data_IF_313793492522
#
_entry.id   IF_313793492522
#
_cell.length_a   1.000
_cell.length_b   1.000
_cell.length_c   1.000
_cell.angle_alpha   90.00
_cell.angle_beta   90.00
_cell.angle_gamma   90.00
#
_symmetry.space_group_name_H-M   'P 1'
#
loop_
_entity.id
_entity.type
_entity.pdbx_description
1 polymer ?
#
# COMPACT_ATOMS: atom_id res chain seq x y z
N UNK A 1 6.03 -11.60 -27.19
CA UNK A 1 6.19 -10.86 -25.60
C UNK A 1 6.73 -9.54 -25.96
N UNK A 2 6.49 -8.85 -24.96
CA UNK A 2 6.81 -7.24 -25.28
C UNK A 2 8.29 -7.05 -24.95
N UNK A 3 8.65 -6.31 -25.57
CA UNK A 3 10.14 -5.99 -24.38
C UNK A 3 9.85 -4.38 -24.35
N UNK A 4 11.49 -3.94 -23.77
CA UNK A 4 11.02 -2.11 -23.55
C UNK A 4 12.37 -1.89 -24.39
N UNK A 5 12.22 -0.99 -24.85
CA UNK A 5 13.44 -0.10 -25.83
C UNK A 5 13.44 1.55 -25.41
N UNK A 6 14.10 1.74 -24.46
CA UNK A 6 14.03 3.40 -23.52
C UNK A 6 12.99 3.06 -23.18
N UNK A 7 12.23 4.50 -23.28
CA UNK A 7 10.94 4.80 -22.59
C UNK A 7 9.50 3.73 -23.52
N UNK A 8 10.18 2.90 -24.50
CA UNK A 8 8.90 2.30 -25.48
C UNK A 8 8.82 1.03 -25.01
N UNK A 9 7.93 0.86 -25.19
CA UNK A 9 7.06 -1.19 -25.41
C UNK A 9 6.95 -1.07 -26.74
N UNK A 10 8.33 -2.38 -26.92
CA UNK A 10 7.75 -3.20 -28.17
C UNK A 10 7.46 -4.43 -28.45
N UNK A 11 6.79 -4.22 -29.59
CA UNK A 11 6.24 -5.55 -30.19
C UNK A 11 7.39 -6.57 -30.72
N UNK A 12 6.75 -8.04 -31.32
CA UNK A 12 7.83 -8.85 -31.83
C UNK A 12 7.99 -8.54 -33.49
N UNK A 13 7.24 -7.09 -33.78
CA UNK A 13 7.48 -6.80 -35.09
C UNK A 13 8.38 -5.55 -35.06
N UNK A 14 8.66 -5.01 -33.55
CA UNK A 14 9.36 -3.74 -33.33
C UNK A 14 8.62 -2.33 -33.11
N UNK A 15 7.42 -2.18 -33.21
CA UNK A 15 6.33 -1.69 -33.37
C UNK A 15 6.45 -1.03 -31.69
N UNK A 16 6.10 0.63 -31.41
CA UNK A 16 6.23 0.82 -30.34
C UNK A 16 4.33 0.76 -29.67
N UNK A 17 4.54 0.21 -28.70
CA UNK A 17 3.11 -0.11 -28.13
C UNK A 17 2.71 0.60 -27.52
N UNK A 18 1.90 1.62 -27.09
CA UNK A 18 0.74 1.90 -25.96
C UNK A 18 -0.27 1.33 -25.39
N UNK A 19 0.68 1.25 -24.24
CA UNK A 19 -0.20 0.17 -23.10
C UNK A 19 -1.78 1.00 -22.42
N UNK A 20 -2.99 1.18 -22.77
CA UNK A 20 -3.91 1.75 -22.18
C UNK A 20 -4.93 0.49 -21.62
N UNK A 21 -5.62 0.56 -20.30
CA UNK A 21 -5.79 0.01 -19.92
C UNK A 21 -6.48 0.39 -18.28
N UNK A 22 -7.34 -1.18 -17.59
CA UNK A 22 -8.25 -0.34 -16.25
C UNK A 22 -7.48 -1.19 -15.24
N UNK A 23 -7.26 -0.53 -13.99
CA UNK A 23 -6.96 -1.89 -12.96
C UNK A 23 -8.48 -2.67 -12.59
N UNK A 24 -7.65 -3.92 -12.55
CA UNK A 24 -8.64 -4.81 -12.42
C UNK A 24 -8.48 -5.90 -11.26
N UNK A 25 -9.62 -5.84 -10.29
CA UNK A 25 -10.43 -4.80 -9.93
C UNK A 25 -10.56 -4.81 -8.15
N UNK A 26 -11.00 -3.19 -8.28
CA UNK A 26 -11.22 -2.83 -6.19
C UNK A 26 -11.90 -3.92 -5.62
N UNK A 27 -12.34 -4.97 -6.57
CA UNK A 27 -13.26 -5.70 -5.45
C UNK A 27 -12.23 -6.58 -4.89
N UNK A 28 -11.56 -7.16 -5.66
CA UNK A 28 -10.31 -8.31 -5.58
C UNK A 28 -9.79 -7.70 -3.51
N UNK A 29 -9.57 -6.65 -3.42
CA UNK A 29 -9.32 -6.48 -2.21
C UNK A 29 -9.89 -7.11 -0.89
N UNK A 30 -10.89 -7.27 -1.00
CA UNK A 30 -11.46 -8.11 0.08
C UNK A 30 -12.02 -9.51 -0.44
N UNK A 31 -12.50 -10.47 0.57
CA UNK A 31 -13.29 -11.99 0.14
C UNK A 31 -13.97 -11.83 -0.46
N UNK A 32 -14.38 -13.09 -1.20
CA UNK A 32 -15.54 -13.12 -2.02
C UNK A 32 -16.97 -14.22 -1.48
N UNK A 33 -16.00 -14.96 -0.33
CA UNK A 33 -16.76 -15.95 0.78
C UNK A 33 -16.18 -16.51 1.83
N UNK A 34 -17.01 -15.71 2.71
CA UNK A 34 -18.11 -14.90 3.10
C UNK A 34 -17.70 -13.59 2.43
N UNK A 35 -19.17 -12.36 2.19
CA UNK A 35 -18.87 -11.52 1.46
C UNK A 35 -18.06 -10.60 2.41
N UNK A 36 -16.82 -10.27 1.80
CA UNK A 36 -15.78 -9.56 2.53
C UNK A 36 -16.06 -7.90 3.06
N UNK A 37 -16.95 -7.32 2.52
CA UNK A 37 -17.49 -5.75 2.13
C UNK A 37 -17.06 -5.08 4.06
N UNK A 38 -16.42 -3.89 3.83
CA UNK A 38 -15.97 -3.24 4.91
C UNK A 38 -16.79 -2.70 5.76
N UNK A 39 -17.88 -2.87 5.34
CA UNK A 39 -19.32 -2.26 5.87
C UNK A 39 -19.63 -3.18 7.01
N UNK A 40 -19.00 -4.87 6.57
CA UNK A 40 -19.88 -5.48 7.65
C UNK A 40 -19.13 -6.08 8.68
N UNK A 41 -19.99 -5.75 10.09
CA UNK A 41 -18.59 -6.19 11.27
C UNK A 41 -18.38 -7.91 10.94
N UNK A 42 -16.69 -7.60 11.58
CA UNK A 42 -16.14 -8.96 11.81
C UNK A 42 -14.98 -8.87 13.01
N UNK A 43 -14.85 -9.49 13.48
CA UNK A 43 -13.29 -8.84 14.54
C UNK A 43 -12.15 -9.84 13.67
N UNK A 44 -12.28 -10.26 12.41
CA UNK A 44 -10.90 -10.39 11.33
C UNK A 44 -10.31 -12.13 12.02
N UNK A 45 -11.26 -12.75 13.08
CA UNK A 45 -10.65 -13.96 14.02
C UNK A 45 -10.30 -15.46 13.25
N UNK A 46 -11.72 -15.28 12.09
CA UNK A 46 -12.21 -16.33 11.31
C UNK A 46 -11.24 -15.92 9.85
N UNK A 47 -10.70 -17.18 9.80
CA UNK A 47 -9.77 -17.10 8.20
C UNK A 47 -9.96 -18.12 7.22
N UNK A 48 -11.11 -18.63 7.57
CA UNK A 48 -12.09 -19.08 6.63
C UNK A 48 -12.86 -17.87 4.98
N UNK A 49 -11.80 -17.50 4.71
CA UNK A 49 -12.16 -16.65 3.36
C UNK A 49 -11.86 -17.39 1.78
N UNK A 50 -12.59 -16.65 1.24
CA UNK A 50 -11.89 -17.34 -0.30
C UNK A 50 -11.92 -16.17 -0.77
N UNK A 51 -11.19 -15.88 -2.15
CA UNK A 51 -11.13 -14.83 -2.97
C UNK A 51 -10.94 -15.74 -4.34
N UNK A 52 -11.66 -16.39 -4.27
CA UNK A 52 -12.56 -17.25 -5.66
C UNK A 52 -13.72 -16.56 -6.07
N UNK A 53 -14.11 -16.01 -7.13
CA UNK A 53 -14.31 -15.36 -7.59
C UNK A 53 -14.13 -13.81 -7.97
N UNK A 54 -13.04 -13.43 -6.89
CA UNK A 54 -12.58 -12.11 -7.66
C UNK A 54 -11.92 -11.52 -8.86
N UNK A 55 -11.88 -10.54 -9.63
CA UNK A 55 -12.64 -9.61 -9.47
C UNK A 55 -13.96 -9.96 -9.74
N UNK A 56 -14.22 -10.95 -10.37
CA UNK A 56 -15.74 -11.28 -10.94
C UNK A 56 -16.06 -12.96 -11.22
N UNK A 57 -17.03 -13.54 -10.73
CA UNK A 57 -17.41 -15.27 -11.35
C UNK A 57 -16.73 -14.98 -12.50
N UNK A 58 -16.04 -16.74 -12.64
CA UNK A 58 -15.28 -16.95 -13.35
C UNK A 58 -16.11 -17.25 -15.20
N UNK A 59 -17.45 -17.36 -14.92
CA UNK A 59 -18.73 -17.34 -16.02
C UNK A 59 -18.55 -16.15 -16.77
N UNK A 60 -18.56 -14.86 -16.06
CA UNK A 60 -18.59 -13.63 -16.52
C UNK A 60 -17.25 -13.21 -17.27
N UNK A 61 -16.06 -13.64 -17.36
CA UNK A 61 -14.97 -12.90 -17.60
C UNK A 61 -14.85 -12.49 -19.26
N UNK A 62 -15.24 -13.62 -19.92
CA UNK A 62 -15.74 -13.42 -21.62
C UNK A 62 -16.30 -12.22 -21.60
N UNK A 63 -17.00 -11.90 -20.82
CA UNK A 63 -18.53 -10.92 -20.92
C UNK A 63 -17.22 -9.79 -20.59
N UNK A 64 -16.87 -9.37 -19.19
CA UNK A 64 -16.19 -8.44 -19.15
C UNK A 64 -14.41 -8.01 -19.76
N UNK A 65 -13.92 -9.29 -20.48
CA UNK A 65 -12.82 -9.29 -21.01
C UNK A 65 -13.00 -8.61 -22.61
N UNK A 66 -14.40 -9.03 -23.08
CA UNK A 66 -14.82 -8.57 -24.36
C UNK A 66 -15.05 -7.35 -24.32
N UNK A 67 -15.81 -6.65 -23.08
CA UNK A 67 -16.01 -5.30 -23.00
C UNK A 67 -14.94 -4.40 -23.16
N UNK A 68 -14.25 -4.74 -22.35
CA UNK A 68 -12.74 -3.69 -21.91
C UNK A 68 -11.70 -3.52 -23.66
N UNK A 69 -11.79 -4.88 -23.97
CA UNK A 69 -11.37 -4.74 -25.60
C UNK A 69 -12.42 -3.98 -26.49
N UNK A 70 -13.10 -4.33 -26.62
CA UNK A 70 -14.38 -2.95 -27.34
C UNK A 70 -13.95 -1.86 -26.62
N UNK A 71 -13.85 -1.15 -25.97
CA UNK A 71 -13.82 -0.08 -25.24
C UNK A 71 -11.90 0.56 -25.92
N UNK A 72 -11.86 -0.42 -26.30
CA UNK A 72 -10.15 0.22 -27.15
C UNK A 72 -9.17 -0.13 -26.31
N UNK A 73 -9.12 -0.71 -24.84
CA UNK A 73 -8.29 -1.08 -24.31
C UNK A 73 -7.52 -2.27 -24.51
N UNK A 74 -6.39 -2.05 -24.35
CA UNK A 74 -5.31 -3.51 -24.63
C UNK A 74 -4.60 -3.56 -23.14
N UNK A 75 -4.48 -3.56 -22.32
CA UNK A 75 -4.09 -3.98 -21.24
C UNK A 75 -4.90 -3.47 -19.32
N UNK A 76 -4.18 -4.24 -18.79
CA UNK A 76 -4.54 -4.71 -17.63
C UNK A 76 -3.56 -4.70 -16.61
N UNK A 77 -3.94 -4.25 -15.20
CA UNK A 77 -3.27 -4.12 -14.00
C UNK A 77 -4.45 -4.82 -12.91
N UNK A 78 -3.85 -5.91 -13.09
CA UNK A 78 -4.86 -7.45 -12.37
C UNK A 78 -4.15 -7.25 -10.55
N UNK A 79 -5.14 -7.02 -10.40
CA UNK A 79 -5.00 -7.09 -8.52
C UNK A 79 -5.18 -8.25 -7.85
N UNK A 80 -3.94 -8.72 -7.36
CA UNK A 80 -3.54 -9.74 -6.15
C UNK A 80 -3.28 -9.44 -4.93
N UNK A 81 -4.32 -9.74 -3.82
CA UNK A 81 -3.30 -9.11 -2.62
C UNK A 81 -2.82 -10.16 -2.03
N UNK A 82 -1.55 -10.64 -1.18
CA UNK A 82 -0.84 -11.28 -0.51
C UNK A 82 -1.83 -12.05 0.03
N UNK A 83 -2.84 -11.61 0.99
CA UNK A 83 -4.53 -12.60 1.25
C UNK A 83 -4.82 -13.63 0.68
N UNK A 84 -5.17 -12.82 -0.48
CA UNK A 84 -5.87 -13.89 -1.66
C UNK A 84 -4.96 -15.33 -1.41
N UNK A 85 -3.79 -14.96 -1.74
CA UNK A 85 -2.98 -16.32 -1.68
C UNK A 85 -2.48 -16.76 -0.33
N UNK A 86 -2.57 -16.71 0.39
CA UNK A 86 -1.78 -17.06 1.96
C UNK A 86 -2.85 -16.86 3.10
N UNK A 87 -4.17 -16.88 3.23
CA UNK A 87 -4.94 -16.12 4.05
C UNK A 87 -4.76 -16.74 5.48
N UNK A 88 -4.72 -18.15 4.84
CA UNK A 88 -4.85 -19.37 6.26
C UNK A 88 -3.90 -20.15 7.40
N UNK A 89 -2.36 -18.84 7.34
CA UNK A 89 -1.54 -18.81 8.01
C UNK A 89 -0.31 -19.02 6.88
N UNK A 90 0.97 -19.13 7.51
CA UNK A 90 2.05 -18.99 7.16
C UNK A 90 2.37 -20.00 6.08
N UNK A 91 2.34 -20.20 4.50
CA UNK A 91 3.16 -21.15 4.16
C UNK A 91 1.71 -22.23 3.42
N UNK A 92 0.51 -21.55 3.65
CA UNK A 92 -0.62 -22.31 3.57
C UNK A 92 -1.30 -21.61 2.76
N UNK A 93 -1.05 -21.98 1.05
CA UNK A 93 -1.07 -21.14 -0.11
C UNK A 93 -2.65 -21.54 -0.62
N UNK A 94 -3.89 -20.84 -0.90
CA UNK A 94 -4.77 -21.00 -1.47
C UNK A 94 -4.47 -21.35 -3.30
N UNK A 95 -4.92 -22.78 -3.27
CA UNK A 95 -4.63 -23.13 -4.73
C UNK A 95 -5.75 -23.35 -5.64
N UNK A 96 -7.41 -23.01 -4.90
CA UNK A 96 -8.28 -22.93 -5.78
C UNK A 96 -8.48 -21.75 -6.09
N UNK A 97 -8.00 -20.70 -5.01
CA UNK A 97 -7.75 -18.87 -5.83
C UNK A 97 -6.98 -18.96 -7.02
N UNK A 98 -5.43 -19.63 -6.74
CA UNK A 98 -4.92 -20.26 -7.77
C UNK A 98 -4.99 -20.43 -9.08
N UNK A 99 -5.94 -22.06 -9.08
CA UNK A 99 -6.13 -22.07 -10.05
C UNK A 99 -7.23 -21.42 -10.82
N UNK A 100 -8.25 -20.32 -10.10
CA UNK A 100 -9.03 -19.49 -10.53
C UNK A 100 -8.11 -18.29 -11.37
N UNK A 101 -7.15 -17.86 -10.59
CA UNK A 101 -6.39 -16.67 -11.49
C UNK A 101 -6.02 -16.89 -12.19
N UNK A 102 -4.95 -18.65 -12.97
CA UNK A 102 -4.70 -18.77 -13.96
C UNK A 102 -6.11 -19.03 -14.86
N UNK A 103 -6.88 -19.59 -15.02
CA UNK A 103 -8.12 -19.50 -15.82
C UNK A 103 -8.73 -18.00 -15.94
N UNK A 104 -8.56 -17.25 -15.38
CA UNK A 104 -9.25 -15.64 -15.78
C UNK A 104 -7.83 -15.32 -16.81
N UNK A 105 -6.74 -15.39 -16.40
CA UNK A 105 -5.60 -14.97 -16.79
C UNK A 105 -5.82 -15.58 -18.40
N UNK A 106 -5.90 -16.46 -18.52
CA UNK A 106 -6.30 -17.81 -19.36
C UNK A 106 -7.24 -16.74 -20.66
N UNK A 107 -8.29 -16.73 -20.26
CA UNK A 107 -9.10 -15.89 -20.77
C UNK A 107 -9.01 -14.48 -21.08
N UNK A 108 -8.24 -13.68 -20.40
CA UNK A 108 -7.84 -12.45 -20.75
C UNK A 108 -7.00 -12.33 -21.71
N UNK A 109 -5.98 -13.12 -21.94
CA UNK A 109 -4.82 -13.64 -22.92
C UNK A 109 -6.03 -13.88 -24.74
N UNK A 110 -7.02 -14.59 -24.38
CA UNK A 110 -7.83 -14.75 -25.57
C UNK A 110 -8.24 -13.55 -26.02
N UNK A 111 -8.51 -11.99 -25.38
CA UNK A 111 -9.14 -11.04 -25.93
C UNK A 111 -7.70 -10.40 -26.00
N UNK A 112 -6.58 -10.49 -25.77
CA UNK A 112 -5.52 -10.10 -26.29
C UNK A 112 -4.55 -9.03 -25.78
N UNK A 113 -5.60 -8.76 -24.29
CA UNK A 113 -5.38 -7.77 -23.28
C UNK A 113 -4.12 -8.06 -22.57
N UNK A 114 -2.46 -7.43 -22.30
CA UNK A 114 -1.93 -7.38 -21.83
C UNK A 114 -2.11 -7.05 -20.54
N UNK A 115 -1.06 -8.00 -19.36
CA UNK A 115 -1.91 -7.91 -17.83
C UNK A 115 -0.41 -8.01 -17.39
N UNK A 116 -0.44 -6.78 -16.42
CA UNK A 116 0.50 -6.72 -14.88
C UNK A 116 0.03 -7.03 -13.94
N UNK A 117 0.72 -8.40 -13.42
CA UNK A 117 0.05 -8.55 -11.97
C UNK A 117 0.46 -7.98 -11.33
N UNK A 118 -0.54 -6.93 -10.04
CA UNK A 118 -0.25 -5.76 -9.19
C UNK A 118 -0.51 -6.58 -7.91
N UNK A 119 0.75 -6.90 -7.27
CA UNK A 119 0.48 -7.00 -5.45
C UNK A 119 0.08 -5.97 -4.83
N UNK A 120 -0.80 -6.08 -4.46
CA UNK A 120 -2.12 -4.97 -3.91
C UNK A 120 -2.24 -4.97 -2.72
N UNK A 121 -2.55 -3.98 -1.93
CA UNK A 121 -2.31 -3.64 -0.47
C UNK A 121 -2.53 -1.86 -0.50
N UNK A 122 -3.38 -1.76 0.13
CA UNK A 122 -3.69 -0.37 1.11
C UNK A 122 -3.15 -0.61 2.19
N UNK A 123 -2.67 0.09 3.32
CA UNK A 123 -2.64 0.10 4.46
C UNK A 123 -2.02 -1.06 5.21
N UNK A 124 -1.49 -1.68 4.75
CA UNK A 124 -1.13 -3.01 4.84
C UNK A 124 -2.22 -4.44 4.97
N UNK A 125 -3.31 -4.06 5.05
CA UNK A 125 -4.38 -5.32 5.88
C UNK A 125 -5.90 -4.43 5.79
N UNK A 126 -6.32 -5.49 5.39
CA UNK A 126 -7.71 -5.37 5.97
C UNK A 126 -8.25 -4.96 7.30
N UNK A 127 -7.87 -6.08 8.18
CA UNK A 127 -7.63 -5.46 9.81
C UNK A 127 -7.08 -4.37 10.19
N UNK A 128 -6.36 -3.55 8.81
CA UNK A 128 -5.76 -1.91 9.25
C UNK A 128 -6.64 -0.97 8.77
N UNK A 129 -7.58 -1.66 7.97
CA UNK A 129 -8.76 -0.99 7.42
C UNK A 129 -8.34 -0.35 6.22
N UNK A 130 -7.34 -1.19 5.19
CA UNK A 130 -7.20 -1.21 4.01
C UNK A 130 -7.22 -2.55 3.20
N UNK A 131 -6.38 -3.39 2.80
CA UNK A 131 -6.05 -4.46 2.27
C UNK A 131 -4.77 -4.96 1.70
N UNK A 132 -4.39 -6.40 1.72
CA UNK A 132 -3.29 -6.60 1.35
C UNK A 132 -2.68 -7.72 1.77
N UNK A 133 -1.94 -7.77 2.96
CA UNK A 133 -1.23 -8.53 3.45
C UNK A 133 -2.24 -9.53 4.43
N UNK A 134 -2.01 -11.13 4.71
CA UNK A 134 -2.90 -11.73 5.74
C UNK A 134 -3.04 -11.18 7.23
N UNK A 135 -4.07 -11.49 7.99
CA UNK A 135 -4.44 -11.16 9.18
C UNK A 135 -2.98 -11.42 10.18
N UNK A 136 -2.93 -12.97 10.20
CA UNK A 136 -1.71 -13.82 10.91
C UNK A 136 -0.34 -12.71 10.47
N UNK A 137 0.26 -11.84 9.71
CA UNK A 137 1.07 -11.16 10.08
C UNK A 137 1.18 -9.96 11.28
N UNK A 138 0.10 -9.42 11.43
CA UNK A 138 0.23 -9.20 12.86
C UNK A 138 0.33 -10.00 14.40
N UNK A 139 -0.36 -11.21 14.24
CA UNK A 139 -0.41 -11.95 15.48
C UNK A 139 1.07 -12.77 15.67
N UNK A 140 1.75 -12.55 13.92
CA UNK A 140 3.27 -12.79 14.24
C UNK A 140 4.07 -12.22 14.98
N UNK A 141 3.55 -10.67 15.25
CA UNK A 141 4.67 -9.44 15.62
C UNK A 141 3.77 -9.25 17.08
N UNK A 142 2.96 -9.80 17.66
CA UNK A 142 2.16 -9.64 19.07
C UNK A 142 1.40 -8.51 19.27
N UNK A 143 0.55 -8.58 17.96
CA UNK A 143 -1.01 -7.47 18.12
C UNK A 143 -1.84 -8.58 17.81
N UNK A 144 -2.75 -7.69 18.34
CA UNK A 144 -4.10 -8.17 18.80
C UNK A 144 -5.36 -7.49 17.81
N UNK A 145 -5.29 -8.07 16.79
CA UNK A 145 -6.17 -7.53 15.64
C UNK A 145 -7.59 -7.31 15.97
N UNK A 146 -8.22 -7.67 16.51
CA UNK A 146 -9.93 -7.76 17.87
C UNK A 146 -9.77 -6.26 18.74
N UNK A 147 -8.23 -5.61 18.88
CA UNK A 147 -8.58 -4.44 19.44
C UNK A 147 -7.55 -3.43 19.11
N UNK A 148 -7.80 -3.52 17.54
CA UNK A 148 -6.90 -2.44 16.81
C UNK A 148 -8.07 -0.81 16.91
N UNK A 149 -9.48 -0.84 16.62
CA UNK A 149 -10.56 0.00 16.78
C UNK A 149 -10.22 0.69 17.92
N UNK A 150 -10.54 0.12 19.23
CA UNK A 150 -10.35 0.16 20.73
C UNK A 150 -9.41 0.97 21.24
N UNK A 151 -8.02 0.09 21.06
CA UNK A 151 -6.82 0.57 21.11
C UNK A 151 -6.35 2.16 20.30
N UNK A 152 -7.34 2.00 19.36
CA UNK A 152 -6.99 3.48 17.90
C UNK A 152 -5.42 3.33 17.66
N UNK A 153 -5.22 1.58 17.29
CA UNK A 153 -4.01 1.20 16.45
C UNK A 153 -4.68 1.43 14.96
N UNK A 154 -5.58 0.89 14.73
CA UNK A 154 -6.64 1.45 12.76
C UNK A 154 -7.42 1.07 13.32
N UNK A 155 -8.43 2.74 12.37
CA UNK A 155 -10.06 3.29 12.91
C UNK A 155 -9.70 1.92 11.15
N UNK A 156 -11.14 1.10 11.86
CA UNK A 156 -11.68 -0.22 10.53
C UNK A 156 -12.91 0.65 10.25
N UNK A 157 -13.32 0.29 9.43
CA UNK A 157 -15.18 0.96 8.56
C UNK A 157 -16.12 -0.07 9.33
N UNK A 158 -15.65 -1.45 9.88
CA UNK A 158 -16.90 -2.10 10.10
C UNK A 158 -16.97 -1.44 11.41
N UNK A 159 -16.03 -1.18 12.24
CA UNK A 159 -16.66 -0.85 14.18
C UNK A 159 -17.18 0.89 13.98
N UNK A 160 -16.66 1.68 12.97
CA UNK A 160 -17.16 2.87 12.87
C UNK A 160 -18.49 3.78 12.05
N UNK A 161 -18.64 2.70 10.93
CA UNK A 161 -19.59 3.02 9.78
C UNK A 161 -20.99 2.68 10.58
N UNK A 162 -21.51 3.90 10.68
CA UNK A 162 -22.78 3.84 10.66
C UNK A 162 -24.05 4.64 9.41
N UNK A 163 -24.45 3.89 9.09
CA UNK A 163 -25.33 4.33 7.81
C UNK A 163 -26.26 5.27 8.46
N UNK A 164 -26.47 5.80 9.84
CA UNK A 164 -27.64 6.80 10.18
C UNK A 164 -26.40 8.08 10.30
N UNK A 165 -25.14 7.54 10.79
CA UNK A 165 -24.43 8.97 10.78
C UNK A 165 -22.95 8.82 10.17
N UNK A 166 -22.89 9.42 9.24
CA UNK A 166 -22.34 9.08 7.77
C UNK A 166 -20.92 10.15 8.46
N UNK A 167 -20.94 10.80 9.58
CA UNK A 167 -19.79 11.30 9.93
C UNK A 167 -19.21 10.75 11.15
N UNK A 168 -19.44 9.26 11.61
CA UNK A 168 -18.64 8.69 12.60
C UNK A 168 -17.50 7.73 11.55
N UNK A 169 -17.76 7.41 9.77
CA UNK A 169 -16.67 7.27 9.33
C UNK A 169 -16.48 7.82 8.03
N UNK A 170 -16.01 9.38 8.24
CA UNK A 170 -16.02 10.69 6.80
C UNK A 170 -15.61 10.02 6.22
N UNK A 171 -16.00 10.22 4.61
CA UNK A 171 -15.22 9.75 3.06
C UNK A 171 -13.79 10.49 3.61
N UNK A 172 -12.63 9.27 2.98
CA UNK A 172 -10.73 8.91 2.53
C UNK A 172 -10.54 9.76 4.51
N UNK A 173 -11.23 9.09 5.32
CA UNK A 173 -10.99 9.26 6.96
C UNK A 173 -9.96 8.21 6.98
N UNK A 174 -9.77 6.92 6.22
CA UNK A 174 -9.21 5.69 5.81
C UNK A 174 -7.51 5.71 5.95
N UNK A 175 -7.45 7.01 5.26
CA UNK A 175 -6.05 7.33 5.08
C UNK A 175 -5.85 7.82 6.23
N UNK A 176 -6.00 8.26 7.56
CA UNK A 176 -5.82 8.71 8.58
C UNK A 176 -4.73 7.06 9.50
N UNK A 177 -4.88 6.28 8.78
CA UNK A 177 -4.20 4.48 9.79
C UNK A 177 -2.76 4.46 8.38
N UNK A 178 -2.56 5.42 7.55
CA UNK A 178 -0.73 5.81 7.47
C UNK A 178 -0.06 6.35 8.38
N UNK A 179 -0.43 6.67 9.76
CA UNK A 179 -0.07 7.72 11.08
C UNK A 179 -0.68 6.86 12.13
N UNK A 180 -1.30 5.43 11.82
CA UNK A 180 -1.60 4.54 12.74
C UNK A 180 -0.15 3.70 13.50
N UNK A 181 -0.41 2.87 14.82
CA UNK A 181 0.05 1.82 14.93
C UNK A 181 0.58 0.64 14.40
N UNK A 182 -0.48 -0.24 13.69
CA UNK A 182 -1.02 -1.07 13.07
C UNK A 182 -0.02 -0.89 12.41
N UNK A 183 -0.71 -0.39 10.77
CA UNK A 183 0.08 -0.34 9.39
C UNK A 183 1.44 -0.04 9.51
N UNK A 184 1.98 1.25 10.22
CA UNK A 184 3.25 1.63 10.37
C UNK A 184 3.96 0.89 10.85
N UNK A 185 3.49 0.38 11.81
CA UNK A 185 4.71 -0.76 12.36
C UNK A 185 5.34 -1.78 10.92
N UNK A 186 4.19 -2.75 10.31
CA UNK A 186 4.17 -3.61 9.28
C UNK A 186 4.46 -3.08 8.54
N UNK A 187 4.64 -1.90 8.02
CA UNK A 187 6.01 -1.68 6.44
C UNK A 187 7.61 -0.92 7.80
N UNK A 188 7.36 -0.69 8.79
CA UNK A 188 8.48 -0.68 9.73
C UNK A 188 9.51 -1.75 9.52
N UNK A 189 8.86 -2.86 10.15
CA UNK A 189 9.08 -4.04 10.37
C UNK A 189 9.16 -5.16 9.05
N UNK A 190 8.66 -4.83 7.77
CA UNK A 190 8.75 -5.10 6.20
C UNK A 190 9.88 -4.95 5.50
N UNK A 191 10.21 -3.37 5.70
CA UNK A 191 11.09 -2.62 4.83
C UNK A 191 12.99 -2.80 5.88
N UNK A 192 12.44 -2.27 6.89
CA UNK A 192 13.77 -2.11 7.68
C UNK A 192 13.82 -2.68 9.07
N UNK A 193 12.88 -3.84 9.21
CA UNK A 193 13.01 -4.54 10.79
C UNK A 193 14.51 -5.04 11.06
N UNK A 194 15.03 -5.71 10.18
CA UNK A 194 16.88 -5.86 10.69
C UNK A 194 17.32 -4.54 11.27
N UNK A 195 16.97 -3.59 10.69
CA UNK A 195 17.90 -2.51 11.49
C UNK A 195 17.29 -1.57 12.82
N UNK A 196 15.99 -1.55 12.66
CA UNK A 196 15.12 -0.50 13.83
C UNK A 196 14.71 -1.78 14.63
N UNK A 197 14.00 -3.09 14.10
CA UNK A 197 13.55 -4.11 15.03
C UNK A 197 14.39 -5.36 15.35
N UNK A 198 16.10 -5.35 15.71
CA UNK A 198 16.55 -6.58 15.35
C UNK A 198 16.31 -7.62 16.31
N UNK A 199 15.91 -6.79 17.15
CA UNK A 199 15.23 -8.25 18.36
C UNK A 199 13.77 -9.13 18.26
N UNK A 200 12.81 -8.60 16.93
CA UNK A 200 11.56 -8.75 16.57
C UNK A 200 12.20 -10.26 16.06
N UNK A 201 12.14 -11.13 16.15
CA UNK A 201 11.95 -12.55 15.11
C UNK A 201 10.97 -13.38 15.92
N UNK A 202 10.34 -13.93 14.26
CA UNK A 202 9.45 -14.92 14.33
C UNK A 202 10.34 -16.35 13.90
N UNK A 203 9.71 -17.35 14.73
CA UNK A 203 10.23 -18.82 14.48
C UNK A 203 11.83 -18.76 14.64
N UNK A 204 12.24 -18.04 14.86
CA UNK A 204 13.97 -17.96 15.03
C UNK A 204 14.93 -16.90 13.70
N UNK A 205 13.56 -16.28 12.99
CA UNK A 205 13.93 -15.79 11.52
C UNK A 205 13.62 -14.23 11.96
N UNK A 206 14.44 -13.21 11.58
CA UNK A 206 14.63 -11.62 11.96
C UNK A 206 13.10 -11.25 11.17
N UNK A 207 12.61 -10.81 11.57
CA UNK A 207 11.09 -10.47 11.19
C UNK A 207 11.23 -9.85 9.84
N UNK A 208 12.10 -8.98 9.38
CA UNK A 208 12.09 -8.23 7.94
C UNK A 208 12.16 -9.53 7.09
N UNK A 209 12.85 -10.37 7.17
CA UNK A 209 13.10 -11.62 6.41
C UNK A 209 12.41 -12.27 6.38
N UNK A 210 11.55 -12.74 7.40
CA UNK A 210 9.99 -13.57 7.70
C UNK A 210 9.20 -12.78 6.96
N UNK A 211 9.11 -11.45 7.07
CA UNK A 211 7.88 -11.08 5.91
C UNK A 211 8.01 -11.00 4.49
N UNK A 212 9.27 -10.41 4.18
CA UNK A 212 9.29 -10.21 2.70
C UNK A 212 9.92 -11.91 2.60
N UNK A 213 10.39 -12.77 2.40
CA UNK A 213 10.07 -14.23 2.06
C UNK A 213 9.01 -14.87 2.01
N UNK A 214 7.69 -14.75 3.30
CA UNK A 214 6.30 -14.82 3.07
C UNK A 214 5.56 -14.66 1.54
N UNK A 215 5.46 -12.87 1.68
CA UNK A 215 5.03 -12.11 0.84
C UNK A 215 5.47 -12.62 -0.86
N UNK A 216 6.71 -12.46 -1.34
CA UNK A 216 7.66 -12.96 -2.24
C UNK A 216 7.26 -14.90 -2.42
N UNK A 217 7.34 -15.51 -1.46
CA UNK A 217 7.20 -17.18 -2.07
C UNK A 217 5.54 -16.94 -2.18
N UNK A 218 4.19 -16.40 -1.76
CA UNK A 218 2.97 -16.53 -2.24
C UNK A 218 3.32 -15.65 -3.52
N UNK A 219 3.21 -14.64 -4.47
CA UNK A 219 3.78 -13.96 -5.46
C UNK A 219 4.53 -15.09 -6.23
N UNK A 220 5.61 -15.98 -6.13
CA UNK A 220 6.04 -17.30 -6.52
C UNK A 220 4.74 -17.92 -6.56
N UNK A 221 4.01 -18.44 -6.20
CA UNK A 221 2.81 -19.07 -6.41
C UNK A 221 2.32 -18.64 -7.93
N UNK A 222 1.64 -17.27 -7.83
CA UNK A 222 1.00 -16.78 -8.65
C UNK A 222 1.64 -16.92 -10.18
N UNK A 223 3.27 -16.39 -10.01
CA UNK A 223 4.06 -16.23 -10.77
C UNK A 223 4.38 -18.24 -12.17
N UNK A 224 4.39 -18.87 -11.09
CA UNK A 224 4.37 -20.18 -11.27
C UNK A 224 3.13 -20.72 -11.92
N UNK A 225 1.81 -20.13 -12.07
CA UNK A 225 0.55 -20.25 -12.77
C UNK A 225 0.40 -19.81 -13.89
N UNK A 226 1.06 -18.56 -14.18
CA UNK A 226 0.64 -17.32 -15.05
C UNK A 226 2.30 -17.38 -16.23
N UNK A 227 3.44 -18.48 -15.77
CA UNK A 227 4.66 -18.16 -16.57
C UNK A 227 4.67 -18.51 -17.90
N UNK A 228 3.58 -19.59 -18.30
CA UNK A 228 3.54 -19.74 -19.54
C UNK A 228 2.72 -18.47 -20.48
N UNK A 229 1.57 -17.88 -19.97
CA UNK A 229 0.67 -17.49 -20.46
C UNK A 229 1.58 -15.88 -21.19
N UNK A 230 1.43 -15.92 -22.32
CA UNK A 230 2.69 -14.95 -23.08
C UNK A 230 1.79 -13.43 -22.88
N UNK A 231 0.60 -13.34 -22.52
CA UNK A 231 -0.23 -11.96 -22.08
C UNK A 231 0.43 -11.37 -20.75
N UNK A 232 0.61 -12.17 -20.05
CA UNK A 232 1.10 -11.62 -18.46
C UNK A 232 2.73 -11.16 -18.45
N UNK A 233 2.80 -10.01 -18.99
CA UNK A 233 4.10 -9.60 -19.37
C UNK A 233 4.93 -8.62 -18.08
N UNK A 234 4.64 -8.75 -16.99
CA UNK A 234 5.37 -8.16 -15.40
C UNK A 234 4.42 -8.70 -14.03
N UNK A 235 5.36 -7.93 -13.25
CA UNK A 235 5.01 -8.06 -12.08
C UNK A 235 5.34 -6.56 -11.67
N UNK A 236 4.53 -6.00 -10.71
CA UNK A 236 4.40 -5.22 -10.43
C UNK A 236 5.19 -5.34 -8.49
N UNK A 237 5.99 -5.13 -7.97
CA UNK A 237 6.82 -5.19 -6.83
C UNK A 237 6.20 -5.43 -5.27
N UNK A 238 5.52 -4.44 -5.26
CA UNK A 238 4.12 -3.62 -4.49
C UNK A 238 3.46 -2.51 -4.88
N UNK A 239 2.34 -2.24 -4.91
CA UNK A 239 1.38 -1.08 -4.90
C UNK A 239 1.64 -0.13 -3.96
N UNK A 240 1.88 0.85 -4.19
CA UNK A 240 2.25 2.14 -3.29
C UNK A 240 3.13 1.72 -1.97
N UNK A 241 3.97 1.50 -2.20
CA UNK A 241 4.98 0.94 -0.59
C UNK A 241 4.94 2.38 0.43
N UNK A 242 4.35 1.76 1.35
CA UNK A 242 4.94 2.90 2.36
C UNK A 242 6.14 2.94 3.33
N UNK A 243 6.67 3.81 3.42
CA UNK A 243 7.92 3.88 4.35
C UNK A 243 7.69 3.46 6.17
N UNK A 244 6.41 3.66 6.29
CA UNK A 244 5.82 3.48 7.99
C UNK A 244 6.65 4.75 8.42
N UNK A 245 7.27 4.20 9.60
CA UNK A 245 7.86 5.16 10.19
C UNK A 245 9.63 5.41 9.75
N UNK A 246 10.04 4.52 8.99
CA UNK A 246 11.38 4.88 8.36
C UNK A 246 11.12 6.41 8.13
N UNK A 247 12.18 7.21 8.26
CA UNK A 247 12.51 8.83 7.87
C UNK A 247 11.99 9.56 8.59
N UNK A 248 10.82 8.86 9.74
CA UNK A 248 9.95 10.26 10.50
C UNK A 248 10.26 10.35 12.16
N UNK A 249 10.78 11.23 12.79
CA UNK A 249 10.59 12.22 13.81
C UNK A 249 9.28 11.71 14.86
N UNK A 250 9.82 11.20 15.96
CA UNK A 250 8.55 10.75 16.95
C UNK A 250 7.53 12.03 17.32
N UNK A 251 7.87 13.18 17.34
CA UNK A 251 7.32 14.35 17.45
C UNK A 251 6.27 15.02 16.04
N UNK A 252 7.03 14.41 14.73
CA UNK A 252 6.37 14.59 13.35
C UNK A 252 5.00 14.65 13.40
N UNK A 253 4.58 15.28 12.09
CA UNK A 253 3.64 15.24 11.55
C UNK A 253 3.22 14.43 10.68
N UNK A 254 1.94 13.33 10.74
CA UNK A 254 1.68 12.13 9.86
C UNK A 254 2.02 12.06 8.03
N UNK A 255 1.46 11.43 6.96
CA UNK A 255 1.54 11.40 6.24
C UNK A 255 0.95 12.76 5.11
N UNK A 256 1.05 13.52 4.48
CA UNK A 256 0.75 14.76 3.87
C UNK A 256 -0.39 15.46 3.70
N UNK A 257 -1.73 14.86 3.12
CA UNK A 257 -2.92 15.66 3.22
C UNK A 257 -3.09 15.12 4.47
N UNK A 258 -3.45 13.56 5.00
CA UNK A 258 -3.95 13.05 6.11
C UNK A 258 -2.80 14.01 7.42
N UNK A 259 -1.61 14.49 7.15
CA UNK A 259 -1.34 15.54 8.26
C UNK A 259 -2.21 16.24 9.12
N UNK A 260 -2.90 17.20 8.38
CA UNK A 260 -4.11 17.90 8.77
C UNK A 260 -5.45 17.71 9.06
N UNK A 261 -5.76 17.12 8.44
CA UNK A 261 -7.07 16.77 8.27
C UNK A 261 -7.64 15.35 9.18
N UNK A 262 -8.80 15.69 9.98
CA UNK A 262 -9.10 14.72 10.75
C UNK A 262 -8.20 14.69 12.26
N UNK A 263 -7.68 13.30 12.56
CA UNK A 263 -6.91 13.72 13.88
C UNK A 263 -5.63 13.45 13.86
N UNK A 264 -4.87 14.65 14.09
CA UNK A 264 -3.52 14.63 13.75
C UNK A 264 -1.95 14.17 15.26
N UNK A 265 -2.26 12.62 14.83
CA UNK A 265 -1.80 11.84 15.25
C UNK A 265 -0.23 11.55 15.20
N UNK A 266 0.62 11.27 16.06
CA UNK A 266 1.80 11.82 15.83
C UNK A 266 2.81 10.01 15.93
N UNK A 267 3.68 9.95 15.59
CA UNK A 267 4.63 8.12 15.97
C UNK A 267 4.24 8.08 17.16
N UNK A 268 4.55 9.05 18.12
CA UNK A 268 4.45 8.50 19.73
C UNK A 268 3.04 8.28 20.27
N UNK A 269 2.32 9.29 19.37
CA UNK A 269 0.95 9.53 20.32
C UNK A 269 -0.09 7.44 19.65
N UNK A 270 0.62 6.97 18.59
CA UNK A 270 0.13 5.94 17.51
C UNK A 270 0.77 4.80 18.37
N UNK A 271 2.00 5.34 19.19
CA UNK A 271 2.91 3.90 19.87
C UNK A 271 2.30 3.85 21.26
N UNK A 272 1.75 5.09 21.52
CA UNK A 272 1.40 5.17 22.96
C UNK A 272 -0.28 4.82 23.10
N UNK A 273 -1.46 4.92 22.49
CA UNK A 273 -2.32 4.31 22.01
C UNK A 273 -2.40 3.41 21.97
N UNK A 274 -1.69 2.50 20.76
CA UNK A 274 -1.95 0.89 20.87
C UNK A 274 -1.49 0.55 22.35
N UNK A 275 -0.64 0.87 23.18
CA UNK A 275 -0.29 0.23 24.38
C UNK A 275 -1.10 0.81 25.38
N UNK A 276 -2.14 1.31 25.13
CA UNK A 276 -2.69 1.00 26.54
C UNK A 276 -2.70 2.73 27.11
N UNK A 277 -1.92 3.45 26.67
CA UNK A 277 -1.60 4.82 26.93
C UNK A 277 -3.03 6.20 26.53
N UNK A 278 -3.77 6.18 27.29
CA UNK A 278 -4.63 7.32 26.44
C UNK A 278 -4.25 8.79 26.10
N UNK A 279 -4.65 9.08 24.81
CA UNK A 279 -4.28 10.65 24.55
C UNK A 279 -5.16 11.66 23.72
N UNK A 280 -4.85 12.66 24.58
CA UNK A 280 -5.59 13.95 23.84
C UNK A 280 -5.46 14.29 22.87
N UNK A 281 -5.71 14.48 21.68
CA UNK A 281 -5.46 14.03 20.01
C UNK A 281 -6.77 15.41 19.33
N UNK A 282 -5.81 16.56 18.44
CA UNK A 282 -6.66 17.76 17.56
C UNK A 282 -7.28 17.06 16.78
N UNK A 283 -8.33 17.17 16.33
CA UNK A 283 -9.02 16.66 15.35
C UNK A 283 -9.26 18.13 14.16
N UNK A 284 -9.31 18.06 13.09
CA UNK A 284 -9.50 19.24 12.13
C UNK A 284 -9.70 18.87 11.28
N UNK A 285 -10.40 19.98 10.63
CA UNK A 285 -11.18 20.02 9.20
C UNK A 285 -11.11 20.84 8.11
N UNK A 286 -11.35 21.05 6.84
CA UNK A 286 -11.12 21.88 6.19
C UNK A 286 -12.00 23.22 6.23
N UNK A 287 -11.95 24.35 6.84
CA UNK A 287 -12.96 25.62 6.79
C UNK A 287 -12.94 26.44 5.73
N UNK A 288 -13.36 27.11 5.23
CA UNK A 288 -13.39 28.21 4.27
C UNK A 288 -11.89 28.46 3.84
N UNK A 289 -11.46 27.15 3.24
CA UNK A 289 -10.28 27.01 2.45
C UNK A 289 -8.59 26.92 3.47
N UNK A 290 -9.14 26.42 4.43
CA UNK A 290 -7.90 26.17 5.34
C UNK A 290 -8.13 25.12 6.38
N UNK A 291 -7.33 24.26 6.63
CA UNK A 291 -7.27 23.42 7.62
C UNK A 291 -7.56 23.84 9.11
N UNK A 292 -7.88 23.27 9.89
CA UNK A 292 -8.40 24.10 11.19
C UNK A 292 -8.75 22.74 12.68
N UNK A 293 -8.21 23.19 13.60
CA UNK A 293 -8.20 22.58 14.71
C UNK A 293 -10.05 22.53 14.59
N UNK A 294 -10.34 21.76 14.86
CA UNK A 294 -12.09 22.14 15.21
C UNK A 294 -12.17 21.29 16.75
N UNK A 295 -11.70 20.72 17.00
CA UNK A 295 -11.92 20.14 18.33
C UNK A 295 -10.96 18.80 19.18
N UNK A 296 -11.00 18.33 20.42
CA UNK A 296 -10.20 17.44 20.70
C UNK A 296 -10.60 16.91 21.47
N UNK A 297 -9.65 15.31 21.30
CA UNK A 297 -11.07 14.28 21.66
C UNK A 297 -10.05 13.14 22.63
N UNK A 298 -10.25 12.84 23.40
CA UNK A 298 -9.06 11.32 24.01
C UNK A 298 -9.75 10.45 23.47
N UNK A 299 -8.48 9.89 22.75
CA UNK A 299 -8.77 8.40 22.19
C UNK A 299 -8.22 7.04 22.90
N UNK A 300 -8.71 6.18 23.14
CA UNK A 300 -8.49 5.11 23.91
C UNK A 300 -8.75 5.37 25.08
N UNK A 301 -9.97 5.98 25.56
CA UNK A 301 -9.84 6.48 27.26
C UNK A 301 -10.18 5.03 27.89
N UNK A 302 -10.02 3.78 27.24
CA UNK A 302 -10.19 2.79 28.56
C UNK A 302 -8.52 2.07 28.50
N UNK A 303 -7.72 2.21 28.12
CA UNK A 303 -6.54 2.35 28.33
C UNK A 303 -6.45 0.53 27.47
N UNK A 304 -7.10 0.43 26.25
CA UNK A 304 -6.83 -0.85 26.05
C UNK A 304 -5.69 -0.77 25.25
N UNK A 305 -4.68 -2.17 25.29
CA UNK A 305 -3.49 -2.53 24.65
C UNK A 305 -4.01 -3.34 23.46
N UNK A 306 -3.33 -3.30 21.93
CA UNK A 306 -3.70 -3.82 21.18
C UNK A 306 -2.44 -5.37 20.96
N UNK A 307 -1.70 -5.11 22.04
CA UNK A 307 -0.88 -6.26 22.19
C UNK A 307 -1.20 -7.32 22.58
N UNK A 308 -1.03 -8.94 22.17
CA UNK A 308 -1.45 -10.04 22.46
C UNK A 308 -0.44 -9.85 24.51
N UNK A 309 -1.41 -11.39 25.24
CA UNK A 309 -1.34 -11.08 26.30
C UNK A 309 0.06 -11.88 26.12
N UNK A 310 1.69 -11.11 27.36
CA UNK A 310 2.40 -11.76 27.13
C UNK A 310 3.49 -10.85 25.93
N UNK A 311 3.15 -10.70 25.55
CA UNK A 311 4.03 -9.64 24.21
C UNK A 311 4.33 -7.93 24.86
N UNK A 312 5.41 -7.50 24.60
CA UNK A 312 5.79 -6.16 24.93
C UNK A 312 5.93 -5.70 23.71
N UNK A 313 5.22 -3.94 23.64
CA UNK A 313 5.63 -3.21 22.82
C UNK A 313 6.84 -3.12 21.86
N UNK A 314 6.87 -4.02 20.47
CA UNK A 314 8.09 -4.20 20.07
C UNK A 314 9.15 -2.58 20.08
N UNK A 315 8.74 -1.26 19.98
CA UNK A 315 9.05 -0.04 19.71
C UNK A 315 9.53 0.37 21.48
N UNK A 316 8.74 0.10 21.76
CA UNK A 316 9.35 -0.28 23.88
C UNK A 316 10.60 -0.80 24.12
N UNK A 317 10.68 -2.32 23.53
CA UNK A 317 11.53 -3.02 23.31
C UNK A 317 13.23 -2.20 23.24
N UNK A 318 13.23 -1.88 21.63
CA UNK A 318 13.79 -1.24 21.19
C UNK A 318 14.24 0.23 21.84
N UNK A 319 13.50 0.26 22.70
CA UNK A 319 14.46 2.10 23.87
C UNK A 319 13.61 3.22 22.82
N UNK A 320 12.89 3.18 21.94
CA UNK A 320 12.46 4.23 21.62
C UNK A 320 11.46 5.33 21.84
N UNK A 321 10.59 4.84 23.16
CA UNK A 321 10.04 5.23 24.12
C UNK A 321 9.82 4.38 25.49
N UNK A 322 9.73 4.71 26.39
CA UNK A 322 8.96 4.04 27.85
C UNK A 322 8.32 4.79 29.12
N UNK A 323 8.14 4.02 29.91
CA UNK A 323 7.05 4.49 30.91
C UNK A 323 8.05 5.13 31.77
N UNK A 324 7.74 6.61 32.07
CA UNK A 324 8.57 7.37 33.78
C UNK A 324 8.05 6.58 34.61
N UNK A 325 8.42 6.83 35.63
CA UNK A 325 8.41 7.02 37.21
C UNK A 325 7.18 6.97 38.05
N UNK A 326 5.98 7.57 36.99
CA UNK A 326 4.70 8.23 37.45
C UNK A 326 3.91 7.47 36.02
N UNK A 327 4.45 6.55 35.81
CA UNK A 327 3.68 5.49 34.73
C UNK A 327 3.31 6.39 33.53
N UNK A 328 3.98 7.74 32.72
CA UNK A 328 3.45 8.40 31.95
C UNK A 328 4.56 7.85 30.93
N UNK A 329 3.88 7.74 29.34
CA UNK A 329 4.70 7.50 28.37
C UNK A 329 5.30 8.43 27.71
N UNK A 330 6.83 8.20 28.13
CA UNK A 330 8.17 9.17 27.45
C UNK A 330 8.78 8.43 25.92
N UNK A 331 9.38 9.62 25.39
CA UNK A 331 10.22 9.33 24.11
C UNK A 331 11.57 9.03 24.81
N UNK A 332 12.09 8.07 24.23
CA UNK A 332 13.62 7.91 24.81
C UNK A 332 14.59 8.50 23.60
N UNK A 333 14.25 7.82 22.15
CA UNK A 333 14.84 8.04 21.65
C UNK A 333 13.86 8.85 20.21
N UNK A 334 13.88 10.20 20.17
CA UNK A 334 13.08 11.07 19.39
C UNK A 334 13.14 10.70 17.69
N UNK A 335 14.56 10.40 17.50
CA UNK A 335 15.13 10.60 15.66
C UNK A 335 15.33 9.07 15.58
N UNK A 336 15.17 7.95 16.33
CA UNK A 336 15.17 6.85 16.30
C UNK A 336 14.85 6.20 14.62
N UNK A 337 13.95 6.44 13.76
CA UNK A 337 13.44 5.99 12.67
C UNK A 337 14.61 7.33 11.54
N UNK A 338 15.09 8.25 12.18
CA UNK A 338 15.41 9.19 10.87
C UNK A 338 17.06 8.80 10.44
N UNK A 339 17.69 8.70 11.69
CA UNK A 339 19.32 8.33 11.76
C UNK A 339 19.47 6.77 11.77
N UNK A 340 20.50 6.32 10.99
CA UNK A 340 20.92 5.03 11.14
C UNK A 340 22.61 5.02 10.52
N UNK A 341 23.37 4.51 11.75
CA UNK A 341 25.08 4.92 11.30
C UNK A 341 25.62 6.25 11.68
N UNK A 342 24.66 6.92 11.91
CA UNK A 342 25.32 8.21 11.58
C UNK A 342 24.59 9.28 10.75
N UNK A 343 24.07 8.75 10.14
CA UNK A 343 23.69 9.04 8.52
C UNK A 343 21.89 9.63 8.48
N UNK A 344 21.90 10.10 7.98
CA UNK A 344 20.18 10.63 7.45
C UNK A 344 19.72 8.86 6.98
N UNK A 345 18.16 8.24 7.36
CA UNK A 345 18.38 7.67 6.44
C UNK A 345 17.49 7.50 4.54
N UNK A 346 18.09 7.00 4.03
CA UNK A 346 17.41 7.24 2.58
C UNK A 346 16.42 5.97 2.38
N UNK A 347 15.14 5.93 2.42
CA UNK A 347 14.10 4.89 2.60
C UNK A 347 14.30 3.77 1.06
N UNK A 348 14.53 5.33 -0.32
CA UNK A 348 14.50 4.72 -1.61
C UNK A 348 15.55 3.43 -1.75
N UNK A 349 16.76 3.89 -1.55
CA UNK A 349 17.56 3.50 -1.78
C UNK A 349 18.32 2.44 -0.62
N UNK A 350 18.29 2.38 0.62
CA UNK A 350 18.41 1.60 1.78
C UNK A 350 17.35 0.67 1.86
N UNK A 351 16.25 0.81 2.18
CA UNK A 351 15.19 -0.17 2.13
C UNK A 351 14.47 -0.52 1.34
N UNK A 352 13.81 0.23 0.21
CA UNK A 352 12.91 -0.34 -1.17
C UNK A 352 13.84 -0.77 -2.10
N UNK A 353 15.06 -0.09 -2.42
CA UNK A 353 15.76 -0.68 -3.78
C UNK A 353 15.96 -2.34 -3.42
N UNK A 354 16.84 -2.72 -2.29
CA UNK A 354 16.93 -4.09 -1.85
C UNK A 354 16.33 -5.10 -1.61
N UNK A 355 14.65 -4.64 -1.53
CA UNK A 355 13.71 -5.24 -2.05
C UNK A 355 13.42 -5.60 -3.01
N UNK A 356 13.18 -4.31 -3.83
CA UNK A 356 12.82 -4.55 -5.27
C UNK A 356 13.67 -5.42 -6.13
N UNK A 357 15.27 -5.93 -5.72
CA UNK A 357 16.46 -6.61 -6.17
C UNK A 357 15.73 -8.06 -6.20
N UNK A 358 15.80 -7.90 -4.78
CA UNK A 358 15.57 -9.78 -3.94
C UNK A 358 14.57 -10.40 -4.71
N UNK A 359 13.09 -9.63 -4.59
CA UNK A 359 12.11 -9.58 -5.34
C UNK A 359 12.12 -9.39 -6.70
N UNK A 360 12.90 -9.22 -7.66
CA UNK A 360 13.41 -9.41 -9.19
C UNK A 360 14.04 -10.72 -9.26
N UNK A 361 14.91 -11.12 -8.38
CA UNK A 361 15.80 -12.05 -8.38
C UNK A 361 14.92 -13.75 -8.09
N UNK A 362 14.05 -13.16 -7.20
CA UNK A 362 13.13 -14.46 -6.93
C UNK A 362 11.99 -14.08 -8.21
N UNK A 363 11.59 -13.68 -8.39
CA UNK A 363 10.19 -13.55 -9.67
C UNK A 363 10.96 -13.92 -10.93
N UNK A 364 12.12 -13.78 -11.25
CA UNK A 364 12.82 -13.94 -12.26
C UNK A 364 13.25 -15.50 -12.21
N UNK A 365 14.00 -16.07 -11.21
CA UNK A 365 13.54 -17.69 -10.78
C UNK A 365 12.95 -18.27 -11.78
N UNK A 366 11.14 -18.06 -12.08
CA UNK A 366 10.19 -18.80 -12.48
C UNK A 366 9.90 -17.96 -14.14
N UNK A 367 10.19 -16.55 -13.96
CA UNK A 367 9.26 -16.07 -15.39
C UNK A 367 11.20 -14.70 -16.09
N UNK A 368 11.93 -15.13 -16.40
CA UNK A 368 13.06 -14.67 -16.77
C UNK A 368 13.46 -13.10 -17.32
N UNK A 369 12.04 -13.28 -18.32
CA UNK A 369 11.80 -12.22 -18.85
C UNK A 369 10.94 -11.20 -18.94
N UNK A 370 10.42 -11.32 -17.51
CA UNK A 370 9.23 -10.23 -16.78
C UNK A 370 10.12 -9.38 -16.54
N UNK A 371 9.05 -7.85 -16.87
CA UNK A 371 9.14 -7.04 -16.77
C UNK A 371 8.95 -6.50 -15.11
N UNK A 372 9.72 -5.54 -14.69
CA UNK A 372 9.13 -5.42 -12.78
C UNK A 372 8.64 -4.28 -13.35
N UNK A 373 7.66 -3.90 -12.70
CA UNK A 373 6.64 -2.53 -12.15
C UNK A 373 7.16 -2.03 -10.83
N UNK A 374 7.94 -1.18 -10.34
CA UNK A 374 8.40 -0.22 -9.37
C UNK A 374 7.88 1.18 -9.36
N UNK A 375 6.87 0.98 -8.27
CA UNK A 375 6.80 2.23 -7.84
C UNK A 375 7.25 2.87 -6.40
N UNK A 376 7.54 3.89 -6.68
CA UNK A 376 8.27 4.73 -5.36
C UNK A 376 7.54 4.82 -4.39
N UNK A 377 7.95 5.51 -2.95
CA UNK A 377 6.19 5.94 -2.16
C UNK A 377 6.13 7.16 -2.86
N UNK A 378 4.12 6.84 -2.87
CA UNK A 378 2.83 7.82 -3.63
C UNK A 378 3.63 8.64 -4.11
N UNK A 379 3.44 9.99 -2.36
CA UNK A 379 3.23 10.73 -1.96
C UNK A 379 4.74 11.68 -3.56
N UNK A 380 6.11 10.93 -2.75
CA UNK A 380 7.07 11.29 -4.29
C UNK A 380 7.28 10.67 -5.64
N UNK A 381 6.34 9.90 -5.61
CA UNK A 381 6.34 9.64 -6.94
C UNK A 381 5.19 10.39 -7.74
N UNK A 382 3.94 10.52 -7.36
CA UNK A 382 3.45 11.71 -7.71
C UNK A 382 3.78 12.91 -8.39
N UNK A 383 4.65 13.25 -7.48
CA UNK A 383 5.80 14.51 -7.84
C UNK A 383 6.60 14.63 -8.97
N UNK A 384 7.25 13.67 -9.19
CA UNK A 384 8.27 13.18 -10.27
C UNK A 384 9.86 13.46 -9.07
N UNK A 385 9.37 13.30 -7.74
CA UNK A 385 10.82 13.57 -7.02
C UNK A 385 11.60 12.12 -6.92
N UNK A 386 10.80 11.06 -6.73
CA UNK A 386 11.82 9.73 -6.32
C UNK A 386 11.13 8.46 -7.66
N UNK A 387 12.38 8.10 -7.84
CA UNK A 387 13.22 6.50 -8.43
C UNK A 387 13.98 5.89 -8.34
N UNK A 388 14.49 5.05 -7.91
CA UNK A 388 15.47 4.16 -7.91
C UNK A 388 16.72 4.65 -8.74
N UNK A 389 17.56 4.63 -8.20
CA UNK A 389 18.56 5.33 -9.19
C UNK A 389 19.32 4.11 -10.23
N UNK A 390 19.36 2.84 -9.51
CA UNK A 390 19.88 1.73 -9.99
C UNK A 390 18.71 0.33 -9.94
N UNK A 391 17.51 0.83 -10.62
CA UNK A 391 16.27 -0.58 -10.38
C UNK A 391 17.38 -1.59 -11.42
N UNK A 392 15.89 -2.99 -11.27
CA UNK A 392 16.89 -3.75 -12.00
C UNK A 392 16.79 -3.73 -13.68
N UNK A 393 17.41 -4.50 -14.55
CA UNK A 393 16.92 -4.22 -15.83
C UNK A 393 15.56 -4.87 -15.89
N UNK A 394 15.18 -4.25 -17.58
CA UNK A 394 13.60 -4.58 -17.70
C UNK A 394 12.60 -4.13 -16.71
N UNK A 395 12.57 -3.06 -15.81
CA UNK A 395 11.78 -2.06 -15.35
C UNK A 395 11.19 -1.48 -15.37
N UNK A 396 10.15 -0.40 -15.28
CA UNK A 396 9.08 0.54 -15.90
C UNK A 396 8.75 1.25 -14.37
N UNK A 397 9.04 2.51 -14.85
CA UNK A 397 8.27 3.09 -13.63
C UNK A 397 6.48 3.07 -13.82
N UNK A 398 6.04 2.57 -12.43
CA UNK A 398 4.70 2.23 -11.87
C UNK A 398 4.19 3.59 -11.24
N UNK A 399 4.43 4.88 -11.25
CA UNK A 399 3.93 5.71 -10.34
C UNK A 399 2.74 6.02 -10.60
N UNK A 400 1.89 6.30 -9.91
CA UNK A 400 0.35 6.92 -9.86
C UNK A 400 0.82 8.44 -9.76
N UNK A 401 -0.84 8.82 -10.30
CA UNK A 401 -0.89 9.83 -10.22
C UNK A 401 -2.51 10.31 -10.22
N UNK A 402 -2.83 11.07 -8.93
CA UNK A 402 -4.04 12.02 -8.83
C UNK A 402 -4.74 12.96 -8.46
N UNK A 403 -5.65 13.57 -8.89
CA UNK A 403 -6.05 14.94 -8.80
C UNK A 403 -6.33 15.06 -7.07
N UNK A 404 -5.94 15.42 -6.22
CA UNK A 404 -6.16 15.43 -4.77
C UNK A 404 -7.52 16.08 -4.02
N UNK A 405 -8.17 16.98 -5.00
CA UNK A 405 -9.43 17.77 -5.07
C UNK A 405 -10.42 17.05 -5.03
N UNK A 406 -10.20 15.84 -6.41
CA UNK A 406 -11.12 14.98 -6.91
C UNK A 406 -11.08 14.07 -6.10
N UNK A 407 -9.81 13.73 -5.77
CA UNK A 407 -9.53 12.41 -4.91
C UNK A 407 -10.57 12.58 -3.35
N UNK A 408 -10.34 14.12 -3.21
CA UNK A 408 -10.79 13.69 -1.36
C UNK A 408 -12.53 14.15 -1.40
N UNK A 409 -13.06 14.63 -2.78
CA UNK A 409 -14.66 15.47 -2.75
C UNK A 409 -15.14 14.60 -3.54
N UNK A 410 -14.94 12.91 -3.98
CA UNK A 410 -15.17 11.98 -5.11
C UNK A 410 -16.16 13.42 -5.99
N UNK A 411 -15.70 14.25 -6.75
CA UNK A 411 -16.29 14.88 -7.38
C UNK A 411 -15.20 15.81 -8.64
N UNK A 412 -15.46 15.91 -9.93
CA UNK A 412 -14.94 16.36 -10.95
C UNK A 412 -15.18 17.82 -11.02
N UNK A 413 -14.06 18.83 -10.98
CA UNK A 413 -14.29 19.94 -10.87
C UNK A 413 -13.08 20.58 -12.01
N UNK A 414 -13.44 20.97 -13.18
CA UNK A 414 -12.47 20.90 -14.12
C UNK A 414 -11.56 22.46 -13.71
N UNK A 415 -12.68 23.54 -13.48
CA UNK A 415 -11.96 24.64 -12.81
C UNK A 415 -11.07 24.72 -11.62
N UNK A 416 -10.59 23.97 -10.76
CA UNK A 416 -10.10 23.68 -9.42
C UNK A 416 -9.97 22.86 -9.07
N UNK A 417 -8.39 22.85 -8.46
CA UNK A 417 -7.25 21.66 -8.11
C UNK A 417 -6.71 22.19 -6.92
N UNK A 418 -5.75 21.22 -6.69
CA UNK A 418 -4.53 21.58 -5.97
C UNK A 418 -3.32 21.23 -6.38
N UNK A 419 -2.20 21.98 -6.47
CA UNK A 419 -0.68 21.90 -6.58
C UNK A 419 -0.34 21.20 -5.42
N UNK A 420 -0.09 19.90 -4.87
CA UNK A 420 0.67 19.05 -4.01
C UNK A 420 2.51 19.98 -4.33
N UNK A 421 2.59 20.22 -5.63
CA UNK A 421 4.44 20.22 -5.51
C UNK A 421 4.44 21.98 -5.06
N UNK A 422 3.29 22.65 -4.94
CA UNK A 422 3.60 24.64 -4.86
C UNK A 422 3.20 24.61 -3.54
N UNK A 423 2.08 23.58 -3.18
CA UNK A 423 1.33 23.56 -2.15
C UNK A 423 0.51 25.09 -2.14
N UNK A 424 -0.39 24.75 -3.22
CA UNK A 424 -1.34 25.90 -3.83
C UNK A 424 -2.85 25.37 -4.80
N UNK A 425 -3.80 26.57 -4.24
CA UNK A 425 -4.99 25.91 -5.26
C UNK A 425 -5.14 26.62 -6.66
N UNK A 426 -5.07 25.70 -7.18
CA UNK A 426 -5.44 26.48 -9.05
C UNK A 426 -6.64 26.29 -9.14
N UNK A 427 -6.97 27.58 -9.92
CA UNK A 427 -8.38 28.01 -10.47
C UNK A 427 -7.88 28.65 -11.56
N UNK A 428 -9.22 27.90 -12.42
CA UNK A 428 -9.65 27.95 -14.09
C UNK A 428 -9.26 26.50 -14.27
N UNK A 429 -9.91 26.02 -15.82
CA UNK A 429 -9.55 24.94 -16.68
C UNK A 429 -7.92 24.96 -17.19
N UNK A 430 -8.07 25.91 -17.88
CA UNK A 430 -6.45 25.93 -18.51
C UNK A 430 -5.42 26.34 -17.77
N UNK A 431 -5.58 26.87 -16.27
CA UNK A 431 -4.30 26.32 -15.27
C UNK A 431 -4.59 25.28 -14.72
N UNK A 432 -5.52 24.20 -14.51
CA UNK A 432 -5.78 22.90 -14.21
C UNK A 432 -4.86 21.86 -15.27
N UNK A 433 -5.45 22.35 -16.22
CA UNK A 433 -4.49 21.45 -17.17
C UNK A 433 -3.06 21.71 -17.69
N UNK A 434 -2.73 22.87 -17.48
CA UNK A 434 -1.30 22.76 -17.56
C UNK A 434 -0.70 22.19 -16.33
N UNK A 435 -1.16 22.70 -14.85
CA UNK A 435 -1.20 21.43 -13.96
C UNK A 435 -0.94 20.33 -14.71
N UNK A 436 -1.65 19.28 -14.59
CA UNK A 436 -1.86 18.26 -15.14
C UNK A 436 -0.52 18.02 -15.99
N UNK A 437 -0.75 18.47 -16.88
CA UNK A 437 0.92 18.35 -18.00
C UNK A 437 1.95 18.48 -17.44
N UNK A 438 1.95 19.63 -16.72
CA UNK A 438 3.94 19.23 -15.63
C UNK A 438 3.76 18.51 -14.75
N UNK A 439 2.60 18.00 -14.12
CA UNK A 439 3.24 17.22 -12.88
C UNK A 439 3.50 15.66 -14.07
N UNK A 440 2.65 15.36 -14.68
CA UNK A 440 2.50 14.11 -15.46
C UNK A 440 4.38 13.90 -16.32
N UNK A 441 4.68 15.13 -16.93
CA UNK A 441 5.92 15.51 -17.43
C UNK A 441 6.92 15.05 -16.25
N UNK A 442 6.74 15.35 -14.98
CA UNK A 442 8.13 15.07 -14.46
C UNK A 442 8.13 13.53 -14.06
N UNK A 443 7.13 13.18 -13.68
CA UNK A 443 7.00 11.31 -13.46
C UNK A 443 7.62 10.99 -14.81
N UNK A 444 7.40 11.23 -15.96
CA UNK A 444 8.06 11.03 -17.50
C UNK A 444 9.55 10.97 -16.89
N UNK A 445 9.66 12.50 -17.35
CA UNK A 445 10.99 12.82 -17.14
C UNK A 445 12.14 12.23 -16.65
N UNK A 446 11.26 11.77 -15.06
CA UNK A 446 12.21 10.88 -14.59
C UNK A 446 12.34 9.72 -14.47
N UNK A 447 11.48 8.84 -15.64
CA UNK A 447 12.48 7.72 -16.35
C UNK A 447 12.83 7.91 -17.53
N UNK A 448 13.22 8.98 -17.74
CA UNK A 448 14.23 8.96 -19.67
C UNK A 448 15.77 9.13 -18.42
N UNK A 449 15.47 9.90 -17.45
CA UNK A 449 16.99 10.31 -16.70
C UNK A 449 17.60 8.48 -16.21
N UNK A 450 16.82 7.27 -16.45
CA UNK A 450 17.01 5.89 -15.86
C UNK A 450 17.63 5.62 -16.95
N UNK A 451 19.15 5.35 -17.18
CA UNK A 451 19.76 4.62 -18.13
C UNK A 451 19.25 4.51 -19.67
N UNK A 452 18.93 6.24 -19.95
CA UNK A 452 18.83 6.44 -21.28
C UNK A 452 17.23 6.14 -21.66
N UNK A 453 16.88 5.56 -20.69
CA UNK A 453 15.15 5.52 -20.85
C UNK A 453 14.69 4.64 -20.13
N UNK A 454 13.55 4.20 -19.33
CA UNK A 454 12.81 3.37 -19.32
C UNK A 454 11.36 3.56 -19.78
N UNK A 455 10.13 2.83 -19.81
CA UNK A 455 9.03 3.23 -20.14
C UNK A 455 8.13 3.52 -18.61
N UNK A 456 7.11 4.18 -18.79
CA UNK A 456 6.20 5.02 -17.93
C UNK A 456 5.10 4.42 -18.32
N UNK A 457 4.20 3.39 -16.87
CA UNK A 457 2.43 3.35 -16.73
C UNK A 457 2.37 4.27 -15.53
N UNK A 458 1.36 5.35 -15.76
CA UNK A 458 0.71 5.66 -14.56
C UNK A 458 -0.86 4.98 -14.59
N UNK A 459 -0.60 4.46 -12.65
CA UNK A 459 -1.72 3.68 -12.26
C UNK A 459 -2.83 4.42 -11.95
#
# INVERSE_FOLDING_TARGET
MLTIENEWFRDELGRKVLLRGVNLGGSSKVPFTPNGATHLNTDFTDYSVSFVGRPFPLKEAQTHFARIRHWGFNALRFIVTWEAVEHSGPKRYDKEYLDYVEEVLKIAAEHQLYTFIDPHQDLWSRAAGGDGAPIWTFEKVGLDVTKFDASAAAFVMQNRYDPNDPDAYPPMSWLQNYGRLASCTMFTLFFGGNVFAPLCRVEGVPIQEYLQNHYISALKKVANRVRDNPYVIGFEVMNEPSPGWIGKGLEGAGFAISRELFYGIKPFDAMALGSGFPREIPYSLIKRFAVREVRREVLNPNGISCWLDGHEPIWRQHGVWDVDQNGKPVIIQGDFFQVHKGAPVDFLEKFLSPFVHHFTDEIRSICPETLIGIEPPPEAGMRGEAFLKNPPENSLNGSHWYDEIMVGMKRFRGWLSYDTTRNKLILGTGNVQKMFNQQLAKIQARSREIRGGIPTIIG
#
